data_IF_521459356035
#
_entry.id   IF_521459356035
#
_cell.length_a   1.000
_cell.length_b   1.000
_cell.length_c   1.000
_cell.angle_alpha   90.00
_cell.angle_beta   90.00
_cell.angle_gamma   90.00
#
_symmetry.space_group_name_H-M   'P 1'
#
loop_
_entity.id
_entity.type
_entity.pdbx_description
1 polymer ?
#
# COMPACT_ATOMS: atom_id res chain seq x y z
N UNK A 1 6.63 -2.44 -13.80
CA UNK A 1 5.31 -2.04 -14.56
C UNK A 1 6.06 -0.55 -14.62
N UNK A 2 5.29 0.54 -14.52
CA UNK A 2 5.72 2.39 -15.08
C UNK A 2 5.71 2.94 -13.62
N UNK A 3 5.41 2.23 -12.77
CA UNK A 3 5.58 2.62 -11.47
C UNK A 3 4.09 3.60 -10.51
N UNK A 4 3.47 4.19 -11.92
CA UNK A 4 2.55 5.06 -11.19
C UNK A 4 1.06 4.76 -10.84
N UNK A 5 1.39 3.28 -10.34
CA UNK A 5 0.42 2.35 -9.23
C UNK A 5 0.22 3.00 -7.78
N UNK A 6 -0.80 3.38 -7.08
CA UNK A 6 -0.65 3.94 -5.77
C UNK A 6 -0.56 2.53 -4.71
N UNK A 7 -0.21 2.65 -4.36
CA UNK A 7 -0.11 1.77 -2.86
C UNK A 7 -0.35 2.68 -1.65
N UNK A 8 -0.56 2.20 -0.56
CA UNK A 8 -0.94 2.56 0.39
C UNK A 8 0.08 2.07 1.51
N UNK A 9 1.19 3.04 2.44
CA UNK A 9 1.73 2.53 3.40
C UNK A 9 1.23 3.24 4.94
N UNK A 10 1.85 2.35 5.95
CA UNK A 10 1.72 2.48 7.23
C UNK A 10 3.12 1.83 7.78
N UNK A 11 3.14 2.38 9.15
CA UNK A 11 3.93 1.62 9.79
C UNK A 11 3.13 0.60 11.22
N UNK A 12 4.00 -0.46 11.35
CA UNK A 12 3.02 -1.39 12.60
C UNK A 12 2.70 -0.53 13.71
N UNK A 13 3.39 0.30 13.72
CA UNK A 13 2.69 1.19 15.24
C UNK A 13 1.23 2.12 15.08
N UNK A 14 1.41 2.29 13.78
CA UNK A 14 0.18 3.04 13.23
C UNK A 14 -0.89 1.86 12.90
N UNK A 15 -0.28 1.26 12.22
CA UNK A 15 -1.32 -0.11 12.24
C UNK A 15 -2.18 -0.75 13.83
N UNK A 16 -1.20 -0.56 14.55
CA UNK A 16 -1.86 -1.04 16.35
C UNK A 16 -2.63 -0.01 16.69
N UNK A 17 -2.61 1.57 16.42
CA UNK A 17 -3.18 2.53 16.91
C UNK A 17 -4.54 2.83 16.33
N UNK A 18 -4.60 2.44 14.68
CA UNK A 18 -5.78 1.98 14.02
C UNK A 18 -6.50 0.74 14.54
N UNK A 19 -5.63 0.22 14.65
CA UNK A 19 -6.83 -1.40 14.75
C UNK A 19 -7.34 -1.15 16.35
N UNK A 20 -6.66 -0.27 17.58
CA UNK A 20 -7.34 -0.42 19.08
C UNK A 20 -8.81 0.60 18.85
N UNK A 21 -8.12 1.69 18.04
CA UNK A 21 -8.98 2.70 17.91
C UNK A 21 -10.45 1.77 17.14
N UNK A 22 -10.33 1.15 16.35
CA UNK A 22 -11.37 0.06 15.24
C UNK A 22 -12.18 -0.65 16.30
N UNK A 23 -11.34 -1.67 17.16
CA UNK A 23 -12.08 -2.32 17.90
C UNK A 23 -13.25 -1.28 19.35
N UNK A 24 -12.90 -0.50 19.54
CA UNK A 24 -13.34 0.65 20.61
C UNK A 24 -14.42 1.64 19.83
N UNK A 25 -14.50 1.54 18.66
CA UNK A 25 -15.78 2.06 18.19
C UNK A 25 -16.95 1.64 17.41
N UNK A 26 -18.36 1.90 18.04
CA UNK A 26 -19.15 0.96 17.38
C UNK A 26 -19.62 1.15 15.78
N UNK A 27 -19.40 2.05 15.20
CA UNK A 27 -19.03 2.46 13.77
C UNK A 27 -18.64 1.78 12.67
N UNK A 28 -17.53 0.83 13.40
CA UNK A 28 -16.67 -0.14 12.41
C UNK A 28 -17.62 -1.48 12.89
N UNK A 29 -18.70 -1.45 13.15
CA UNK A 29 -19.24 -3.21 13.79
C UNK A 29 -19.93 -3.89 12.87
N UNK A 30 -19.50 -4.77 12.24
CA UNK A 30 -19.67 -5.51 10.89
C UNK A 30 -18.81 -4.91 9.41
N UNK A 31 -17.94 -3.91 9.74
CA UNK A 31 -17.48 -3.78 8.63
C UNK A 31 -15.81 -3.48 8.53
N UNK A 32 -15.17 -3.47 6.77
CA UNK A 32 -14.04 -3.55 6.73
C UNK A 32 -13.02 -2.37 7.07
N UNK A 33 -11.93 -2.11 8.04
CA UNK A 33 -11.75 -0.63 7.79
C UNK A 33 -10.23 -0.74 7.33
N UNK A 34 -10.29 0.43 6.10
CA UNK A 34 -9.57 0.61 5.41
C UNK A 34 -8.53 1.51 5.43
N UNK A 35 -7.39 1.40 5.54
CA UNK A 35 -6.35 2.09 6.40
C UNK A 35 -5.74 2.80 4.77
N UNK A 36 -5.76 3.50 4.54
CA UNK A 36 -5.77 4.66 3.31
C UNK A 36 -4.87 6.07 3.65
N UNK A 37 -4.18 6.07 4.26
CA UNK A 37 -3.89 7.25 5.04
C UNK A 37 -3.19 8.39 3.35
N UNK A 38 -3.90 9.54 3.44
CA UNK A 38 -3.48 10.53 2.37
C UNK A 38 -1.87 11.05 1.92
N UNK A 39 -1.18 11.03 3.03
CA UNK A 39 0.31 11.55 3.00
C UNK A 39 1.11 10.24 2.66
N UNK A 40 0.57 8.98 2.79
CA UNK A 40 1.19 7.86 2.88
C UNK A 40 0.58 7.10 0.85
N UNK A 41 -0.19 7.55 0.85
CA UNK A 41 -0.56 7.00 -0.60
C UNK A 41 -0.07 7.56 -1.86
N UNK A 42 0.81 6.72 -1.89
CA UNK A 42 2.28 6.62 -2.85
C UNK A 42 2.65 5.86 -4.32
N UNK A 43 2.62 6.21 -5.14
CA UNK A 43 3.26 5.25 -6.31
C UNK A 43 4.86 4.70 -6.10
N UNK A 44 5.35 3.56 -6.29
CA UNK A 44 6.38 3.61 -6.35
C UNK A 44 7.87 5.20 -7.05
N UNK A 45 7.24 5.20 -7.93
CA UNK A 45 7.68 6.19 -8.74
C UNK A 45 7.77 7.63 -7.45
N UNK A 46 7.05 8.31 -6.62
CA UNK A 46 6.81 9.01 -5.54
C UNK A 46 7.68 8.68 -4.56
N UNK A 47 7.97 7.39 -4.11
CA UNK A 47 8.72 6.61 -2.95
C UNK A 47 10.21 6.63 -3.34
N UNK A 48 10.24 6.48 -4.79
CA UNK A 48 12.18 6.61 -4.91
C UNK A 48 12.38 8.14 -4.98
N UNK A 49 11.29 8.96 -5.64
CA UNK A 49 11.82 10.81 -5.43
C UNK A 49 12.05 11.24 -4.05
N UNK A 50 11.35 10.33 -3.22
CA UNK A 50 10.83 10.77 -1.74
C UNK A 50 12.84 10.17 -1.02
N UNK A 51 12.92 8.87 -1.42
CA UNK A 51 14.31 8.28 -1.19
C UNK A 51 15.72 8.99 -1.84
N UNK A 52 15.40 9.53 -2.72
CA UNK A 52 16.46 10.20 -3.67
C UNK A 52 16.59 11.70 -2.69
N UNK A 53 15.68 12.14 -2.65
CA UNK A 53 15.71 13.31 -1.61
C UNK A 53 16.64 13.44 -0.67
N UNK A 54 16.19 12.23 -0.06
CA UNK A 54 16.89 12.07 1.94
C UNK A 54 18.19 11.87 1.38
N UNK A 55 18.26 11.06 0.36
CA UNK A 55 20.20 10.43 0.25
C UNK A 55 21.02 11.46 -0.87
N UNK A 56 20.21 12.56 -0.91
CA UNK A 56 21.26 13.55 -2.28
C UNK A 56 21.31 12.76 -3.59
N UNK A 57 21.25 12.06 -3.64
CA UNK A 57 21.74 11.46 -5.07
C UNK A 57 20.33 10.47 -5.89
N UNK A 58 20.63 10.65 -6.93
CA UNK A 58 19.54 10.22 -8.24
C UNK A 58 19.75 8.60 -8.17
N UNK A 59 19.11 7.71 -8.15
CA UNK A 59 19.24 5.97 -8.62
C UNK A 59 18.70 5.77 -10.29
N UNK A 60 19.79 4.76 -10.46
CA UNK A 60 19.22 4.01 -11.22
C UNK A 60 18.09 3.37 -11.27
N UNK A 61 17.00 3.70 -12.65
CA UNK A 61 15.92 3.00 -12.47
C UNK A 61 15.81 1.98 -13.61
N UNK A 62 15.43 0.97 -13.35
CA UNK A 62 15.16 -0.47 -14.67
C UNK A 62 13.79 -0.38 -14.30
N UNK A 63 12.97 -0.43 -15.43
CA UNK A 63 11.10 -0.56 -15.42
C UNK A 63 11.13 -2.14 -15.84
N UNK A 64 10.11 -2.91 -15.33
CA UNK A 64 9.95 -4.20 -15.52
C UNK A 64 9.20 -4.61 -16.38
N UNK A 65 8.59 -4.70 -17.50
CA UNK A 65 7.29 -5.19 -17.75
C UNK A 65 5.88 -5.86 -17.32
N UNK A 66 5.10 -6.23 -17.10
CA UNK A 66 4.22 -7.07 -16.20
C UNK A 66 4.46 -8.32 -16.62
N UNK A 67 4.81 -8.65 -18.18
CA UNK A 67 4.84 -9.93 -18.57
C UNK A 67 5.70 -10.50 -17.68
N UNK A 68 7.27 -9.64 -18.25
CA UNK A 68 8.37 -10.50 -17.39
C UNK A 68 8.29 -10.28 -16.28
N UNK A 69 7.80 -9.79 -15.38
CA UNK A 69 7.39 -10.57 -13.71
C UNK A 69 6.63 -11.33 -13.71
N UNK A 70 5.11 -11.89 -14.44
CA UNK A 70 4.46 -12.69 -14.71
C UNK A 70 4.93 -14.03 -15.36
N UNK A 71 5.91 -14.34 -15.65
CA UNK A 71 7.11 -15.29 -16.07
C UNK A 71 8.51 -15.15 -15.05
N UNK A 72 8.50 -14.68 -14.48
CA UNK A 72 9.16 -14.55 -13.00
C UNK A 72 8.76 -14.75 -11.83
N UNK A 73 7.63 -15.06 -11.89
CA UNK A 73 6.74 -15.47 -10.94
C UNK A 73 6.76 -17.04 -10.90
N UNK A 74 6.74 -17.65 -12.30
CA UNK A 74 6.49 -18.79 -12.67
C UNK A 74 7.36 -19.65 -12.58
N UNK A 75 8.55 -19.18 -12.75
CA UNK A 75 10.12 -19.40 -12.93
C UNK A 75 10.74 -19.22 -11.79
N UNK A 76 10.22 -18.72 -10.17
CA UNK A 76 10.85 -18.56 -9.38
C UNK A 76 10.72 -19.84 -8.37
N UNK A 77 11.28 -20.32 -7.57
CA UNK A 77 11.04 -21.10 -6.46
C UNK A 77 10.55 -20.38 -5.10
N UNK A 78 10.02 -21.10 -4.20
CA UNK A 78 9.49 -20.44 -2.79
C UNK A 78 10.66 -20.40 -2.10
N UNK A 79 10.77 -18.76 -1.63
CA UNK A 79 9.26 -18.57 -1.35
C UNK A 79 9.66 -16.66 -2.09
N UNK A 80 10.46 -17.08 -3.26
CA UNK A 80 10.30 -15.32 -4.31
C UNK A 80 9.51 -15.65 -5.21
N UNK A 81 8.80 -16.57 -5.24
CA UNK A 81 7.53 -16.71 -6.44
C UNK A 81 6.18 -15.68 -5.52
N UNK A 82 6.22 -16.34 -4.56
CA UNK A 82 5.12 -15.46 -3.51
C UNK A 82 5.44 -14.10 -3.13
N UNK A 83 6.77 -13.60 -3.29
CA UNK A 83 7.18 -12.65 -2.68
C UNK A 83 7.05 -11.04 -4.19
N UNK A 84 7.23 -12.44 -5.35
CA UNK A 84 7.01 -11.70 -6.35
C UNK A 84 5.64 -11.56 -6.72
N UNK A 85 4.71 -12.34 -6.40
CA UNK A 85 3.23 -12.39 -6.58
C UNK A 85 2.70 -11.34 -5.88
N UNK A 86 3.24 -10.72 -4.94
CA UNK A 86 2.13 -10.00 -3.28
C UNK A 86 2.80 -8.78 -4.14
N UNK A 87 4.30 -8.06 -4.76
CA UNK A 87 4.72 -7.01 -4.88
C UNK A 87 4.02 -6.60 -6.83
N UNK A 88 3.46 -7.64 -7.83
CA UNK A 88 2.88 -7.95 -8.45
C UNK A 88 1.20 -7.41 -8.58
N UNK A 89 0.83 -8.01 -7.29
CA UNK A 89 -0.73 -7.32 -7.25
C UNK A 89 -0.44 -6.03 -6.15
N UNK A 90 0.20 -5.71 -5.83
CA UNK A 90 0.40 -4.39 -4.93
C UNK A 90 0.75 -3.01 -6.22
N UNK A 91 2.00 -3.21 -7.20
CA UNK A 91 2.92 -2.14 -7.43
C UNK A 91 2.03 -2.53 -9.03
N UNK A 92 1.26 -3.17 -9.49
CA UNK A 92 1.27 -3.32 -10.75
C UNK A 92 -0.40 -3.63 -10.97
N UNK A 93 -0.81 -4.37 -10.11
CA UNK A 93 -2.32 -4.25 -10.20
C UNK A 93 -3.06 -3.53 -9.42
N UNK A 94 -2.60 -2.54 -8.58
CA UNK A 94 -2.89 -1.60 -7.12
C UNK A 94 -4.01 -1.87 -6.42
N UNK A 95 -3.73 -3.09 -5.50
CA UNK A 95 -4.93 -3.86 -4.98
C UNK A 95 -5.11 -3.03 -3.80
N UNK A 96 -4.42 -2.03 -3.75
CA UNK A 96 -4.98 -0.51 -2.89
C UNK A 96 -6.09 0.45 -3.51
N UNK A 97 -6.02 0.42 -4.86
CA UNK A 97 -6.67 1.64 -5.43
C UNK A 97 -8.16 0.54 -6.02
N UNK A 98 -9.52 1.06 -5.10
CA UNK A 98 -10.49 1.14 -4.82
C UNK A 98 -11.67 1.75 -4.66
N UNK A 99 -12.93 1.86 -4.61
CA UNK A 99 -13.44 2.64 -3.98
C UNK A 99 -14.56 1.74 -3.20
N UNK A 100 -14.89 1.92 -2.04
CA UNK A 100 -15.25 1.34 -0.90
C UNK A 100 -16.85 1.43 -0.72
N UNK A 101 -17.36 0.53 0.04
CA UNK A 101 -19.15 0.36 0.07
C UNK A 101 -19.08 1.10 1.51
N UNK A 102 -20.20 1.95 1.95
CA UNK A 102 -19.95 2.77 2.80
C UNK A 102 -20.90 1.99 3.51
N UNK A 103 -22.08 0.78 3.37
CA UNK A 103 -22.45 0.02 4.38
C UNK A 103 -21.59 -1.02 4.56
N UNK A 104 -20.51 -1.34 4.60
CA UNK A 104 -19.68 -2.59 4.45
C UNK A 104 -17.96 -1.98 4.74
N UNK A 105 -17.79 -0.97 4.51
CA UNK A 105 -16.69 -0.57 4.81
C UNK A 105 -16.63 0.70 5.54
N UNK A 106 -15.38 0.88 6.19
CA UNK A 106 -15.18 2.46 6.50
C UNK A 106 -13.21 2.92 6.06
N UNK A 107 -13.23 3.92 6.17
CA UNK A 107 -12.04 5.13 5.91
C UNK A 107 -11.15 5.34 7.46
N UNK A 108 -10.22 4.80 7.62
CA UNK A 108 -9.58 4.72 8.84
C UNK A 108 -9.31 6.48 9.33
N UNK A 109 -9.01 7.50 8.06
CA UNK A 109 -8.54 8.32 8.33
C UNK A 109 -9.55 9.80 7.88
N UNK A 110 -11.10 9.16 7.84
CA UNK A 110 -12.41 9.89 7.92
C UNK A 110 -12.90 9.45 9.68
N UNK A 111 -12.78 8.17 9.81
CA UNK A 111 -12.72 7.77 11.21
C UNK A 111 -12.15 8.78 12.23
N UNK A 112 -11.31 8.30 11.76
CA UNK A 112 -10.05 9.24 12.74
C UNK A 112 -9.41 10.41 12.50
N UNK A 113 -9.84 11.30 12.31
CA UNK A 113 -8.97 12.73 11.56
C UNK A 113 -7.83 13.32 12.27
N UNK A 114 -8.09 12.84 13.80
CA UNK A 114 -7.00 13.76 14.50
C UNK A 114 -5.79 12.28 14.93
N UNK A 115 -5.77 11.43 14.74
CA UNK A 115 -4.33 10.29 14.46
C UNK A 115 -3.44 10.96 13.41
N UNK A 116 -2.32 11.18 14.10
CA UNK A 116 -0.74 11.88 14.14
C UNK A 116 -0.22 10.39 13.16
N UNK A 117 -0.24 9.99 12.14
CA UNK A 117 0.27 9.09 11.63
C UNK A 117 1.95 9.50 10.96
N UNK A 118 3.07 8.45 10.71
CA UNK A 118 4.07 8.31 10.48
C UNK A 118 4.25 8.24 9.01
#
# INVERSE_FOLDING_TARGET
>A
GDGNVKGAYITEADVGTFTVLAANDPRTLNKAVHIRLPANYLTANEIMALWEKKIGKTLEKTYVPEEQVLKDIKESGFPHNYLLALYHSQQLKGDAVYEIDPAKDAEAHELYPDVKFT
#
